data_IF_976372166328
#
_entry.id   IF_976372166328
#
_cell.length_a   1.000
_cell.length_b   1.000
_cell.length_c   1.000
_cell.angle_alpha   90.00
_cell.angle_beta   90.00
_cell.angle_gamma   90.00
#
_symmetry.space_group_name_H-M   'P 1'
#
loop_
_entity.id
_entity.type
_entity.pdbx_description
1 polymer ?
#
# COMPACT_ATOMS: atom_id res chain seq x y z
N UNK A 1 10.94 -9.25 15.17
CA UNK A 1 9.84 -8.67 14.27
C UNK A 1 8.41 -8.21 14.57
N UNK A 2 7.17 -9.01 15.40
CA UNK A 2 6.24 -9.14 16.33
C UNK A 2 6.50 -7.86 16.90
N UNK A 3 7.45 -7.87 18.05
CA UNK A 3 7.88 -6.96 18.86
C UNK A 3 7.96 -5.46 18.32
N UNK A 4 8.88 -5.51 17.00
CA UNK A 4 9.29 -4.28 16.54
C UNK A 4 8.09 -3.66 15.70
N UNK A 5 6.93 -4.48 15.06
CA UNK A 5 5.43 -4.28 14.72
C UNK A 5 4.52 -3.55 15.70
N UNK A 6 4.65 -4.13 17.27
CA UNK A 6 3.56 -3.46 18.64
C UNK A 6 4.11 -2.73 18.88
N UNK A 7 5.81 -2.01 18.94
CA UNK A 7 6.16 -0.74 19.32
C UNK A 7 6.04 0.61 18.51
N UNK A 8 5.94 0.16 17.09
CA UNK A 8 6.06 0.91 16.08
C UNK A 8 4.59 1.62 15.79
N UNK A 9 3.25 0.15 16.37
CA UNK A 9 2.25 0.77 15.26
C UNK A 9 0.90 1.26 16.44
N UNK A 10 1.71 1.38 17.82
CA UNK A 10 0.65 1.56 18.56
C UNK A 10 -0.89 0.17 18.66
N UNK A 11 -0.07 -1.15 18.07
CA UNK A 11 -1.08 -1.73 17.83
C UNK A 11 -1.97 -1.78 19.02
N UNK A 12 -3.41 -1.76 19.11
CA UNK A 12 -4.15 -2.14 19.78
C UNK A 12 -4.63 -3.66 20.00
N UNK A 13 -4.07 -4.46 21.06
CA UNK A 13 -4.48 -5.49 20.88
C UNK A 13 -5.08 -5.89 21.69
N UNK A 14 -6.69 -6.40 21.44
CA UNK A 14 -7.62 -6.13 22.64
C UNK A 14 -8.48 -7.39 22.57
N UNK A 15 -9.30 -7.80 23.59
CA UNK A 15 -10.39 -8.40 23.78
C UNK A 15 -11.30 -8.80 22.86
N UNK A 16 -11.56 -10.11 22.59
CA UNK A 16 -12.13 -10.49 21.49
C UNK A 16 -13.71 -9.94 21.04
N UNK A 17 -14.65 -9.83 22.30
CA UNK A 17 -15.76 -8.79 22.37
C UNK A 17 -15.74 -7.18 21.54
N UNK A 18 -14.71 -7.04 20.87
CA UNK A 18 -14.87 -5.78 20.22
C UNK A 18 -14.64 -6.39 18.15
N UNK A 19 -14.66 -7.08 18.50
CA UNK A 19 -14.62 -7.55 17.30
C UNK A 19 -15.66 -8.41 16.69
N UNK A 20 -15.85 -8.64 15.37
CA UNK A 20 -16.91 -9.61 14.66
C UNK A 20 -16.49 -10.17 13.36
N UNK A 21 -16.92 -11.19 12.95
CA UNK A 21 -16.28 -11.81 11.64
C UNK A 21 -17.11 -11.58 10.36
N UNK A 22 -16.49 -11.76 8.96
CA UNK A 22 -17.19 -11.30 8.07
C UNK A 22 -16.79 -13.03 6.89
N UNK A 23 -17.40 -13.43 6.11
CA UNK A 23 -17.37 -14.06 5.10
C UNK A 23 -16.96 -13.67 4.02
N UNK A 24 -16.04 -13.12 3.26
CA UNK A 24 -15.58 -12.62 2.03
C UNK A 24 -15.17 -13.19 1.19
N UNK A 25 -15.85 -14.16 -0.22
CA UNK A 25 -15.87 -15.18 -1.03
C UNK A 25 -15.11 -13.78 -2.21
N UNK A 26 -14.35 -14.97 -2.73
CA UNK A 26 -13.05 -14.19 -3.82
C UNK A 26 -13.07 -15.41 -4.78
N UNK A 27 -12.89 -15.55 -5.92
CA UNK A 27 -13.32 -17.16 -7.09
C UNK A 27 -13.55 -18.15 -6.37
N UNK A 28 -14.74 -18.21 -5.39
CA UNK A 28 -15.37 -19.34 -5.31
C UNK A 28 -14.52 -19.64 -3.63
N UNK A 29 -13.61 -19.18 -3.18
CA UNK A 29 -12.44 -19.21 -1.84
C UNK A 29 -13.26 -18.03 -0.26
N UNK A 30 -13.81 -18.38 0.49
CA UNK A 30 -14.36 -18.24 1.84
C UNK A 30 -12.93 -17.69 2.24
N UNK A 31 -12.96 -16.11 3.07
CA UNK A 31 -12.00 -15.42 3.36
C UNK A 31 -12.74 -15.24 4.58
N UNK A 32 -12.40 -15.30 5.50
CA UNK A 32 -12.50 -14.84 7.45
C UNK A 32 -11.95 -13.58 7.24
N UNK A 33 -12.99 -12.02 7.64
CA UNK A 33 -12.58 -11.17 7.94
C UNK A 33 -12.91 -10.91 9.32
N UNK A 34 -11.72 -10.58 10.24
CA UNK A 34 -11.60 -10.75 11.48
C UNK A 34 -11.59 -9.06 12.05
N UNK A 35 -12.70 -8.00 12.27
CA UNK A 35 -12.57 -6.52 12.01
C UNK A 35 -13.11 -5.79 13.64
N UNK A 36 -12.64 -4.76 13.89
CA UNK A 36 -13.65 -4.20 15.08
C UNK A 36 -15.25 -3.92 14.64
N UNK A 37 -15.92 -3.76 15.55
CA UNK A 37 -17.45 -3.82 15.38
C UNK A 37 -17.45 -2.28 14.80
N UNK A 38 -16.38 -1.27 14.89
CA UNK A 38 -16.25 0.04 14.18
C UNK A 38 -16.71 -0.17 12.88
N UNK A 39 -15.89 -1.42 11.81
CA UNK A 39 -16.10 -1.60 10.68
C UNK A 39 -17.36 -2.56 10.00
N UNK A 40 -18.19 -1.86 9.85
CA UNK A 40 -19.39 -2.99 9.18
C UNK A 40 -19.63 -2.55 7.71
N UNK A 41 -21.03 -3.54 6.88
CA UNK A 41 -20.18 -3.28 5.83
C UNK A 41 -20.12 -3.38 4.66
N UNK A 42 -18.78 -5.06 5.04
CA UNK A 42 -17.72 -5.22 3.86
C UNK A 42 -18.42 -5.75 3.03
N UNK A 43 -17.36 -5.12 2.14
CA UNK A 43 -17.56 -5.23 0.38
C UNK A 43 -16.18 -5.90 -0.23
N UNK A 44 -16.81 -7.17 -0.81
CA UNK A 44 -15.26 -7.36 -1.56
C UNK A 44 -14.97 -6.30 -2.65
N UNK A 45 -13.65 -6.03 -2.90
CA UNK A 45 -13.22 -4.99 -4.09
C UNK A 45 -12.18 -5.42 -4.79
N UNK A 46 -11.19 -6.38 -4.14
CA UNK A 46 -9.71 -6.66 -4.99
C UNK A 46 -9.30 -7.97 -4.06
N UNK A 47 -8.47 -8.94 -5.01
CA UNK A 47 -7.63 -9.72 -4.00
C UNK A 47 -6.48 -9.96 -4.94
N UNK A 48 -5.18 -10.11 -4.49
CA UNK A 48 -4.06 -10.34 -5.15
C UNK A 48 -3.08 -11.02 -4.48
N UNK A 49 -1.52 -11.04 -5.00
CA UNK A 49 -0.22 -11.39 -3.98
C UNK A 49 0.21 -11.35 -2.51
N UNK A 50 -1.09 -9.63 -2.73
CA UNK A 50 -0.31 -8.86 -1.60
C UNK A 50 -1.28 -9.23 -0.15
N UNK A 51 -2.52 -9.71 -0.56
CA UNK A 51 -4.01 -9.36 0.56
C UNK A 51 -4.91 -9.36 -0.43
N UNK A 52 -6.15 -9.11 0.68
CA UNK A 52 -7.56 -9.34 0.05
C UNK A 52 -8.06 -8.27 0.56
N UNK A 53 -8.44 -7.19 -0.26
CA UNK A 53 -9.03 -5.53 0.07
C UNK A 53 -10.98 -5.50 -0.09
N UNK A 54 -11.11 -4.86 1.08
CA UNK A 54 -12.53 -4.47 1.42
C UNK A 54 -13.04 -3.40 1.01
N UNK A 55 -14.17 -2.62 0.79
CA UNK A 55 -14.76 -1.64 1.52
C UNK A 55 -15.38 -1.81 2.82
N UNK A 56 -15.32 -0.77 3.86
CA UNK A 56 -16.32 -0.82 5.07
C UNK A 56 -16.65 0.44 5.23
N UNK A 57 -17.86 0.52 6.14
CA UNK A 57 -17.99 1.81 6.54
C UNK A 57 -17.60 2.03 8.01
N UNK A 58 -16.95 3.13 8.19
CA UNK A 58 -16.60 3.08 9.66
C UNK A 58 -17.35 3.94 10.31
N UNK A 59 -18.42 3.89 11.43
CA UNK A 59 -19.22 4.19 11.99
C UNK A 59 -18.47 5.08 12.87
N UNK A 60 -17.68 5.45 13.15
CA UNK A 60 -17.33 6.49 14.19
C UNK A 60 -16.32 7.74 13.10
N UNK A 61 -15.42 7.62 12.41
CA UNK A 61 -15.32 8.48 11.35
C UNK A 61 -16.31 9.03 10.13
N UNK A 62 -17.42 8.10 10.27
CA UNK A 62 -18.85 8.84 9.49
C UNK A 62 -18.10 8.59 7.97
N UNK A 63 -16.93 7.88 7.51
CA UNK A 63 -16.50 7.76 6.31
C UNK A 63 -16.71 6.52 5.57
N UNK A 64 -16.37 5.66 4.34
CA UNK A 64 -15.98 4.35 3.77
C UNK A 64 -14.68 4.71 3.65
N UNK A 65 -14.07 2.87 4.15
CA UNK A 65 -12.97 3.20 4.15
C UNK A 65 -12.25 1.83 3.03
N UNK A 66 -11.23 1.72 2.79
CA UNK A 66 -10.50 0.36 2.50
C UNK A 66 -9.66 -0.44 3.46
N UNK A 67 -9.95 -1.79 3.69
CA UNK A 67 -9.33 -2.35 4.83
C UNK A 67 -8.57 -3.72 3.85
N UNK A 68 -7.64 -3.43 3.59
CA UNK A 68 -6.50 -4.63 2.94
C UNK A 68 -6.04 -5.76 4.33
N UNK A 69 -6.60 -6.79 4.45
CA UNK A 69 -6.21 -7.80 5.31
C UNK A 69 -4.41 -8.53 4.04
N UNK A 70 -3.57 -8.36 5.20
CA UNK A 70 -2.31 -8.83 4.76
C UNK A 70 -2.59 -10.36 4.40
N UNK A 71 -2.39 -11.39 3.37
CA UNK A 71 -2.39 -12.44 4.02
C UNK A 71 -1.03 -13.57 4.03
N UNK A 72 -1.17 -13.80 5.51
CA UNK A 72 -0.34 -14.82 5.46
C UNK A 72 1.54 -14.07 5.85
N UNK A 73 1.52 -12.96 6.39
CA UNK A 73 2.53 -12.43 6.05
C UNK A 73 3.98 -13.03 7.11
N UNK A 74 3.34 -13.70 7.61
CA UNK A 74 4.50 -13.89 8.70
C UNK A 74 5.05 -16.04 8.16
N UNK A 75 4.75 -16.36 7.34
CA UNK A 75 4.82 -17.54 6.42
C UNK A 75 6.02 -17.56 5.99
N UNK A 76 6.75 -16.42 5.07
CA UNK A 76 8.13 -16.51 4.52
C UNK A 76 8.54 -14.93 5.17
N UNK A 77 10.05 -15.29 5.78
CA UNK A 77 10.57 -13.77 6.06
C UNK A 77 10.59 -12.74 5.40
N UNK A 78 10.57 -12.82 4.18
CA UNK A 78 10.85 -11.80 3.00
C UNK A 78 9.07 -11.41 3.20
N UNK A 79 7.78 -11.95 3.05
CA UNK A 79 6.94 -11.19 2.93
C UNK A 79 6.76 -10.55 4.60
N UNK A 80 6.72 -10.98 5.57
CA UNK A 80 6.82 -10.25 6.77
C UNK A 80 7.66 -9.27 6.91
N UNK A 81 9.33 -8.97 6.34
CA UNK A 81 9.64 -7.91 6.06
C UNK A 81 8.79 -6.61 5.05
N UNK A 82 7.90 -7.24 3.78
CA UNK A 82 7.46 -6.61 2.70
C UNK A 82 6.58 -5.44 3.69
N UNK A 83 5.47 -6.33 4.37
CA UNK A 83 4.31 -5.93 5.26
C UNK A 83 5.06 -4.67 6.06
N UNK A 84 5.95 -4.94 6.82
CA UNK A 84 6.62 -4.48 7.70
C UNK A 84 7.03 -3.02 7.45
N UNK A 85 7.61 -2.88 6.05
CA UNK A 85 8.05 -1.91 5.10
C UNK A 85 7.10 -0.87 4.32
N UNK A 86 6.05 -1.63 3.74
CA UNK A 86 4.74 -0.78 3.52
C UNK A 86 3.99 -0.35 4.70
N UNK A 87 3.90 -1.16 6.15
CA UNK A 87 3.63 -0.25 6.90
C UNK A 87 4.35 1.18 7.30
N UNK A 88 5.61 0.79 7.69
CA UNK A 88 6.60 1.84 7.97
C UNK A 88 6.85 3.44 7.52
N UNK A 89 6.72 2.70 5.87
CA UNK A 89 6.98 3.85 5.24
C UNK A 89 5.69 4.60 4.21
N UNK A 90 4.26 3.84 4.86
CA UNK A 90 3.08 4.73 4.40
C UNK A 90 2.61 5.33 5.77
N UNK A 91 3.28 5.26 7.01
CA UNK A 91 2.74 5.79 8.01
C UNK A 91 3.67 7.47 8.11
N UNK A 92 5.32 6.85 7.62
CA UNK A 92 6.53 7.53 7.30
C UNK A 92 5.65 9.54 6.35
N UNK A 93 5.05 8.59 5.60
CA UNK A 93 4.73 10.07 4.39
C UNK A 93 3.27 10.52 4.39
N UNK A 94 3.12 11.34 4.32
CA UNK A 94 2.12 12.20 4.10
C UNK A 94 1.87 13.14 2.57
N UNK A 95 1.21 12.69 1.97
CA UNK A 95 1.13 13.90 0.95
C UNK A 95 -0.18 13.72 -0.33
N UNK A 96 -0.86 14.74 -0.98
CA UNK A 96 -2.56 14.61 -1.53
C UNK A 96 -2.56 13.44 -2.49
N UNK A 97 -1.48 13.29 -3.17
CA UNK A 97 -1.70 12.17 -4.12
C UNK A 97 -0.27 11.02 -3.24
N UNK A 98 -0.62 10.30 -2.43
CA UNK A 98 -0.31 9.33 -1.79
C UNK A 98 -1.08 8.67 -0.95
N UNK A 99 -2.04 7.24 -1.06
CA UNK A 99 -2.51 7.17 -0.14
C UNK A 99 -2.80 6.92 1.28
N UNK A 100 -3.39 7.42 2.08
CA UNK A 100 -3.74 7.95 3.30
C UNK A 100 -4.05 6.51 4.10
N UNK A 101 -2.94 6.39 4.89
CA UNK A 101 -3.27 5.13 6.11
C UNK A 101 -4.10 5.92 7.23
N UNK A 102 -5.17 5.34 7.57
CA UNK A 102 -5.99 5.53 8.93
C UNK A 102 -5.59 5.26 9.74
N UNK A 103 -5.30 3.58 10.05
CA UNK A 103 -4.95 2.90 11.03
C UNK A 103 -4.65 1.59 10.58
N UNK A 104 -3.78 0.26 11.63
CA UNK A 104 -3.58 -0.98 11.26
C UNK A 104 -4.13 -1.44 12.51
N UNK A 105 -4.40 -2.20 12.63
CA UNK A 105 -4.92 -3.64 13.67
C UNK A 105 -4.74 -4.56 13.74
N UNK A 106 -4.68 -5.66 14.54
CA UNK A 106 -5.27 -7.55 14.58
C UNK A 106 -5.87 -7.85 15.50
N UNK A 107 -6.67 -8.31 15.35
CA UNK A 107 -7.86 -9.50 15.99
C UNK A 107 -6.81 -10.41 17.32
N UNK A 108 -5.49 -10.32 16.93
CA UNK A 108 -4.72 -11.53 17.91
C UNK A 108 -4.28 -10.36 19.06
N UNK A 109 -4.41 -10.89 20.51
CA UNK A 109 -4.02 -10.57 21.56
C UNK A 109 -2.33 -10.80 21.97
N UNK A 110 -1.83 -11.78 21.51
CA UNK A 110 -0.52 -12.33 21.92
C UNK A 110 0.11 -12.28 20.48
N UNK A 111 1.09 -12.19 20.87
CA UNK A 111 2.89 -12.12 19.96
C UNK A 111 2.67 -13.50 19.85
N UNK A 112 2.43 -14.84 20.05
CA UNK A 112 2.52 -16.01 19.86
C UNK A 112 1.40 -16.07 18.66
N UNK A 113 0.25 -15.57 18.76
CA UNK A 113 -1.16 -15.84 18.06
C UNK A 113 -1.22 -14.77 16.95
N UNK A 114 -0.32 -13.77 16.89
CA UNK A 114 -0.22 -12.69 15.71
C UNK A 114 0.02 -13.23 14.26
N UNK A 115 -0.92 -13.38 13.11
CA UNK A 115 -1.18 -14.18 12.36
C UNK A 115 -1.63 -13.11 11.13
N UNK A 116 -2.22 -12.46 11.66
CA UNK A 116 -3.19 -11.50 10.23
C UNK A 116 -3.44 -9.87 10.93
N UNK A 117 -3.12 -8.99 9.75
CA UNK A 117 -2.48 -7.30 10.09
C UNK A 117 -3.69 -6.84 9.00
N UNK A 118 -4.58 -6.21 9.20
CA UNK A 118 -5.47 -5.13 8.42
C UNK A 118 -4.86 -3.82 8.33
N UNK A 119 -4.71 -3.39 7.38
CA UNK A 119 -4.73 -1.68 6.92
C UNK A 119 -5.86 -1.40 6.84
N UNK A 120 -6.56 -0.40 7.05
CA UNK A 120 -7.25 0.79 6.85
C UNK A 120 -7.02 2.04 6.42
N UNK A 121 -7.49 2.21 4.90
CA UNK A 121 -6.85 2.99 3.98
C UNK A 121 -8.05 4.30 3.57
N UNK A 122 -7.87 5.30 3.09
CA UNK A 122 -8.63 5.99 1.74
C UNK A 122 -9.29 4.87 0.87
N UNK A 123 -10.72 4.88 1.07
CA UNK A 123 -11.05 4.85 -0.02
C UNK A 123 -11.28 4.64 -1.30
N UNK A 124 -10.59 4.28 -2.68
CA UNK A 124 -10.45 4.61 -3.68
C UNK A 124 -11.25 4.00 -5.01
N UNK A 125 -11.55 4.60 -5.86
CA UNK A 125 -13.01 3.83 -6.81
C UNK A 125 -12.18 2.83 -7.39
N UNK A 126 -10.90 3.04 -8.48
CA UNK A 126 -10.53 2.25 -9.21
C UNK A 126 -9.47 2.65 -9.45
N UNK A 127 -8.59 1.14 -9.71
CA UNK A 127 -7.41 1.53 -10.20
C UNK A 127 -6.87 2.18 -11.52
N UNK A 128 -5.50 2.66 -11.93
CA UNK A 128 -5.90 3.54 -13.30
C UNK A 128 -4.89 2.09 -14.05
N UNK A 129 -5.45 1.15 -13.84
CA UNK A 129 -4.98 -0.27 -14.71
C UNK A 129 -6.68 -0.38 -15.85
N UNK A 130 -7.28 -0.68 -14.73
CA UNK A 130 -8.73 -0.49 -15.07
C UNK A 130 -9.32 0.38 -15.97
N UNK A 131 -8.59 1.72 -15.34
CA UNK A 131 -9.17 3.10 -16.06
C UNK A 131 -9.06 3.13 -17.52
N UNK A 132 -7.78 2.53 -17.57
CA UNK A 132 -7.10 3.14 -19.24
C UNK A 132 -7.78 1.99 -20.47
N UNK A 133 -8.04 0.58 -19.52
CA UNK A 133 -8.49 0.15 -20.33
C UNK A 133 -10.01 0.06 -20.90
N UNK A 134 -11.12 0.70 -19.73
CA UNK A 134 -12.21 0.77 -19.99
C UNK A 134 -12.52 2.05 -20.40
N UNK A 135 -12.10 3.30 -20.42
CA UNK A 135 -12.22 4.53 -21.00
C UNK A 135 -10.93 5.63 -21.57
N UNK A 136 -11.53 5.89 -22.51
CA UNK A 136 -10.59 6.73 -23.43
C UNK A 136 -10.40 7.97 -23.02
N UNK A 137 -9.41 8.28 -22.08
CA UNK A 137 -9.06 9.52 -21.66
C UNK A 137 -7.99 10.67 -22.48
N UNK A 138 -8.76 11.59 -22.50
CA UNK A 138 -8.81 12.94 -23.47
C UNK A 138 -7.30 13.70 -22.91
N UNK A 139 -6.59 14.33 -23.52
CA UNK A 139 -5.21 14.78 -22.94
C UNK A 139 -5.26 15.69 -21.89
N UNK A 140 -6.55 16.06 -21.55
CA UNK A 140 -6.32 17.16 -20.21
C UNK A 140 -6.11 16.54 -19.36
N UNK A 141 -7.23 14.94 -19.07
CA UNK A 141 -7.12 14.30 -18.36
C UNK A 141 -5.90 12.85 -17.90
N UNK A 142 -5.38 12.88 -18.95
CA UNK A 142 -4.03 12.23 -18.82
C UNK A 142 -2.71 13.08 -18.41
N UNK A 143 -2.82 14.30 -18.98
CA UNK A 143 -1.35 15.32 -18.30
C UNK A 143 -2.07 15.41 -16.98
N UNK A 144 -3.37 15.33 -16.29
CA UNK A 144 -3.23 16.23 -14.88
C UNK A 144 -3.38 14.60 -14.28
N UNK A 145 -3.14 13.29 -14.54
CA UNK A 145 -2.79 12.19 -13.51
C UNK A 145 -1.72 11.83 -13.84
N UNK A 146 -0.80 12.82 -14.84
CA UNK A 146 0.86 12.35 -14.96
C UNK A 146 1.31 13.42 -14.14
N UNK A 147 0.58 14.64 -13.89
CA UNK A 147 1.14 15.49 -12.87
C UNK A 147 1.15 15.47 -11.74
N UNK A 148 0.29 14.83 -11.15
CA UNK A 148 -0.54 14.18 -10.02
C UNK A 148 0.41 12.87 -9.44
N UNK A 149 0.73 12.45 -10.39
CA UNK A 149 1.77 10.72 -10.10
C UNK A 149 3.16 11.45 -10.21
N UNK A 150 3.61 12.91 -10.72
CA UNK A 150 4.76 13.07 -11.07
C UNK A 150 5.39 14.02 -9.48
N UNK A 151 4.30 14.57 -8.95
CA UNK A 151 4.15 15.15 -7.65
C UNK A 151 4.46 13.96 -6.43
N UNK A 152 3.70 12.92 -6.29
CA UNK A 152 3.68 12.28 -5.47
C UNK A 152 5.38 11.02 -5.19
N UNK A 153 5.98 10.97 -6.61
CA UNK A 153 7.15 10.83 -6.90
C UNK A 153 8.11 11.73 -6.60
N UNK A 154 8.15 12.82 -6.88
CA UNK A 154 8.82 13.89 -6.57
C UNK A 154 8.93 14.16 -5.00
N UNK A 155 7.77 14.31 -4.01
CA UNK A 155 7.74 14.33 -2.72
C UNK A 155 8.47 13.12 -2.23
N UNK A 156 8.13 11.48 -2.25
CA UNK A 156 8.91 10.82 -2.17
C UNK A 156 10.60 10.22 -2.45
N UNK A 157 10.63 10.86 -3.49
CA UNK A 157 11.87 11.25 -3.55
C UNK A 157 12.94 12.42 -2.68
N UNK A 158 11.93 13.07 -2.41
CA UNK A 158 12.66 14.18 -1.32
C UNK A 158 12.80 13.94 0.23
N UNK A 159 12.03 12.69 0.07
CA UNK A 159 11.95 12.06 1.54
C UNK A 159 13.22 11.06 1.31
N UNK A 160 13.90 10.95 0.31
CA UNK A 160 14.76 9.70 0.05
C UNK A 160 14.50 8.14 -0.01
N UNK A 161 12.94 7.84 -0.44
CA UNK A 161 12.02 6.78 -0.36
C UNK A 161 11.94 7.13 -1.89
N UNK A 162 12.46 5.52 -2.72
CA UNK A 162 12.34 5.33 -4.21
C UNK A 162 11.43 3.76 -3.49
N UNK A 163 10.24 4.42 -4.56
CA UNK A 163 8.83 3.20 -4.72
C UNK A 163 9.00 1.86 -5.26
N UNK A 164 10.05 1.95 -6.82
CA UNK A 164 10.40 0.68 -7.28
C UNK A 164 9.12 -0.04 -7.63
N UNK A 165 8.12 0.12 -7.20
CA UNK A 165 7.07 -1.21 -8.41
C UNK A 165 5.96 -0.01 -8.86
N UNK A 166 5.90 1.31 -9.19
CA UNK A 166 4.81 2.20 -9.71
C UNK A 166 4.75 1.67 -11.44
N UNK A 167 3.17 1.37 -11.18
CA UNK A 167 2.36 0.49 -12.20
C UNK A 167 1.18 0.85 -12.33
N UNK A 168 0.54 0.68 -13.49
CA UNK A 168 -1.24 1.05 -13.63
C UNK A 168 -1.94 0.62 -12.28
N UNK A 169 -1.62 -0.48 -12.29
CA UNK A 169 -2.13 -0.95 -10.45
C UNK A 169 -2.25 -1.01 -9.28
N UNK A 170 -1.11 -0.18 -9.54
CA UNK A 170 -0.46 0.49 -8.06
C UNK A 170 -0.76 1.76 -7.76
N UNK A 171 -1.83 2.40 -8.73
CA UNK A 171 -2.03 3.97 -8.95
C UNK A 171 -3.72 3.67 -9.26
N UNK A 172 -4.22 4.41 -8.01
CA UNK A 172 -5.41 5.00 -7.71
C UNK A 172 -6.16 5.34 -8.44
N UNK A 173 -7.69 5.85 -8.66
CA UNK A 173 -7.96 7.25 -9.38
C UNK A 173 -9.71 7.36 -8.85
N UNK A 174 -9.66 8.11 -8.13
CA UNK A 174 -11.61 8.63 -7.72
C UNK A 174 -12.42 9.60 -8.92
N UNK A 175 -13.62 9.69 -8.92
CA UNK A 175 -14.52 10.01 -9.77
C UNK A 175 -13.96 11.72 -10.04
N UNK A 176 -13.18 12.48 -8.89
CA UNK A 176 -12.90 13.87 -8.94
C UNK A 176 -11.17 13.47 -9.19
N UNK A 177 -10.64 12.56 -10.13
CA UNK A 177 -9.94 12.95 -10.78
C UNK A 177 -8.49 12.82 -10.20
N UNK A 178 -9.03 12.76 -8.62
CA UNK A 178 -7.51 12.39 -7.64
C UNK A 178 -6.81 11.18 -8.00
N UNK A 179 -5.64 11.37 -7.78
CA UNK A 179 -4.74 10.43 -8.09
C UNK A 179 -3.93 10.08 -6.92
N UNK A 180 -4.01 8.86 -6.41
CA UNK A 180 -3.17 8.19 -5.18
C UNK A 180 -2.22 7.19 -5.73
N UNK A 181 -0.72 7.22 -4.92
CA UNK A 181 -0.40 5.86 -5.25
C UNK A 181 -0.13 4.78 -4.01
N UNK A 182 -0.30 3.77 -4.37
CA UNK A 182 -0.40 2.61 -3.29
C UNK A 182 1.11 1.86 -3.37
N UNK A 183 0.91 0.61 -2.55
CA UNK A 183 1.74 -0.06 -2.64
C UNK A 183 3.56 -0.38 -2.47
N UNK A 184 4.12 0.00 -0.58
CA UNK A 184 5.26 0.79 -0.61
C UNK A 184 6.24 -0.65 -0.24
N UNK A 185 5.28 -2.08 -0.73
CA UNK A 185 6.26 -3.25 -0.29
C UNK A 185 7.28 -3.44 -0.96
N UNK A 186 7.70 -2.83 -1.61
CA UNK A 186 8.97 -3.16 -2.74
C UNK A 186 9.73 -1.90 -2.14
N UNK A 187 9.45 0.10 -2.01
CA UNK A 187 9.43 0.53 -1.90
C UNK A 187 11.52 0.33 -0.93
N UNK A 188 12.61 1.28 -0.96
CA UNK A 188 13.55 1.46 -0.47
C UNK A 188 13.95 2.97 -0.18
N UNK A 189 14.71 2.91 0.90
CA UNK A 189 15.49 4.14 1.47
C UNK A 189 16.62 4.57 0.45
N UNK A 190 17.08 5.31 -0.07
CA UNK A 190 18.47 5.92 -0.65
C UNK A 190 19.65 6.23 0.56
N UNK A 191 20.17 5.28 0.99
CA UNK A 191 21.13 4.90 1.14
C UNK A 191 22.62 5.50 0.70
N UNK A 192 23.39 6.19 1.01
CA UNK A 192 24.68 6.79 0.56
C UNK A 192 25.90 5.43 0.25
N UNK A 193 25.53 4.37 1.22
CA UNK A 193 26.18 2.96 0.91
C UNK A 193 25.44 1.90 0.32
N UNK A 194 24.24 2.11 0.09
CA UNK A 194 23.16 1.68 -1.31
C UNK A 194 24.17 0.93 -2.75
N UNK A 195 25.38 0.42 -2.76
CA UNK A 195 25.73 0.13 -4.23
C UNK A 195 25.08 -1.15 -4.38
N UNK A 196 24.13 -2.22 -3.55
CA UNK A 196 23.73 -3.15 -4.11
C UNK A 196 22.00 -3.44 -4.28
N UNK A 197 21.45 -2.16 -4.46
CA UNK A 197 19.98 -2.70 -4.38
C UNK A 197 19.78 -3.87 -5.83
N UNK A 198 19.07 -4.87 -5.19
CA UNK A 198 19.13 -5.86 -5.89
C UNK A 198 18.00 -5.89 -7.46
N UNK A 199 18.74 -5.46 -8.43
CA UNK A 199 18.05 -5.13 -9.62
C UNK A 199 16.67 -6.07 -10.09
N UNK A 200 16.51 -7.28 -9.63
CA UNK A 200 15.52 -8.35 -10.05
C UNK A 200 14.13 -8.30 -9.35
N UNK A 201 13.52 -7.02 -9.09
CA UNK A 201 12.32 -7.24 -7.90
C UNK A 201 11.62 -6.24 -8.24
N UNK A 202 10.91 -6.40 -9.71
CA UNK A 202 9.85 -5.22 -10.33
C UNK A 202 9.22 -6.15 -11.65
N UNK A 203 7.77 -5.99 -11.75
CA UNK A 203 7.08 -6.26 -12.99
C UNK A 203 8.13 -5.32 -14.20
N UNK A 204 7.98 -6.07 -15.17
CA UNK A 204 9.33 -5.17 -16.32
C UNK A 204 8.91 -4.34 -17.52
N UNK A 205 7.95 -3.97 -17.43
CA UNK A 205 7.41 -3.15 -18.71
C UNK A 205 7.41 -1.94 -17.99
N UNK A 206 7.53 -1.68 -16.89
CA UNK A 206 7.29 -0.16 -15.93
C UNK A 206 8.99 0.17 -15.76
N UNK A 207 9.84 -0.60 -15.71
CA UNK A 207 11.18 -0.33 -14.96
C UNK A 207 11.62 0.54 -16.41
N UNK A 208 12.22 2.28 -15.50
CA UNK A 208 13.23 2.78 -16.01
C UNK A 208 14.46 1.96 -16.72
N UNK A 209 15.55 2.46 -18.26
CA UNK A 209 16.27 1.19 -18.33
C UNK A 209 17.60 1.26 -17.52
N UNK A 210 17.60 2.05 -16.80
CA UNK A 210 18.61 1.85 -16.14
C UNK A 210 18.68 0.74 -14.91
N UNK A 211 17.29 0.37 -14.32
CA UNK A 211 16.87 -0.74 -13.51
C UNK A 211 16.74 -2.04 -14.50
N UNK A 212 16.76 -1.51 -15.42
CA UNK A 212 16.74 -3.34 -16.35
C UNK A 212 18.16 -3.52 -16.81
N UNK A 213 18.86 -2.58 -16.95
CA UNK A 213 20.39 -2.97 -17.35
C UNK A 213 21.41 -3.08 -16.38
N UNK A 214 20.79 -3.08 -14.68
CA UNK A 214 21.76 -3.25 -13.92
C UNK A 214 22.73 -1.80 -13.20
N UNK A 215 22.51 -0.94 -14.11
CA UNK A 215 23.13 0.26 -13.43
C UNK A 215 22.28 0.99 -12.35
N UNK A 216 23.53 1.90 -11.87
CA UNK A 216 23.24 2.51 -10.27
C UNK A 216 21.79 3.17 -10.56
N UNK A 217 20.98 2.95 -9.86
CA UNK A 217 19.30 3.60 -9.77
C UNK A 217 19.40 5.10 -9.52
N UNK A 218 19.16 6.44 -11.03
CA UNK A 218 18.74 7.56 -10.50
C UNK A 218 20.02 8.10 -10.60
N UNK A 219 20.55 8.22 -11.12
CA UNK A 219 21.23 9.75 -11.11
C UNK A 219 20.93 11.15 -11.04
N UNK A 220 19.64 11.02 -11.07
CA UNK A 220 18.46 12.16 -9.90
C UNK A 220 18.74 12.45 -9.00
N UNK A 221 18.65 11.46 -7.81
CA UNK A 221 18.39 11.59 -6.38
C UNK A 221 19.64 12.18 -5.89
N UNK A 222 21.43 11.69 -6.28
CA UNK A 222 22.37 12.07 -6.12
C UNK A 222 22.32 14.15 -6.73
N UNK A 223 22.08 14.13 -7.82
CA UNK A 223 22.65 15.62 -8.15
C UNK A 223 21.76 16.79 -7.27
N UNK A 224 20.16 15.96 -6.74
CA UNK A 224 19.88 17.07 -5.70
C UNK A 224 20.22 17.32 -3.98
N UNK A 225 20.73 16.05 -3.90
CA UNK A 225 21.02 16.19 -2.21
C UNK A 225 22.43 16.87 -1.93
N UNK A 226 23.05 17.10 -3.43
CA UNK A 226 24.27 17.98 -3.33
C UNK A 226 24.02 19.85 -3.96
N UNK A 227 22.48 20.25 -3.22
CA UNK A 227 22.50 21.78 -3.65
C UNK A 227 21.65 22.42 -2.31
#
# INVERSE_FOLDING_TARGET
MVSLFRTTLNLQMTNDARYHQFEIFDEGRANVFTVPKRYNNLKFLNAGAQGMVVSADDSVGKIRVAIKKMLQPFVVPTSAVRAFREFVLLSAVSHPNIIKVHSVFSPQETVEDFRDVYIVMELMQNNLNDVIQKIKLDHKTLSFFIYQILCAVNHLHREGIVHRDLKPSNIVVNKACKVKVLDFGLARLITPCASNLSHYVVTRWYRAPEVVLGVVVDGWACRYAEK
#
